data_IF_975997420295
#
_entry.id   IF_975997420295
#
_cell.length_a   1.000
_cell.length_b   1.000
_cell.length_c   1.000
_cell.angle_alpha   90.00
_cell.angle_beta   90.00
_cell.angle_gamma   90.00
#
_symmetry.space_group_name_H-M   'P 1'
#
loop_
_entity.id
_entity.type
_entity.pdbx_description
1 polymer ?
#
# COMPACT_ATOMS: atom_id res chain seq x y z
N UNK A 1 -15.43 -17.60 66.67
CA UNK A 1 -14.81 -18.33 65.65
C UNK A 1 -15.28 -18.00 63.79
N UNK A 2 -15.10 -17.30 63.40
CA UNK A 2 -15.62 -17.03 62.03
C UNK A 2 -14.74 -16.90 60.89
N UNK A 3 -14.59 -17.87 59.82
CA UNK A 3 -13.30 -17.88 58.78
C UNK A 3 -13.47 -17.04 58.19
N UNK A 4 -12.73 -16.41 57.47
CA UNK A 4 -12.53 -15.04 56.65
C UNK A 4 -12.06 -16.08 55.39
N UNK A 5 -13.10 -15.99 54.33
CA UNK A 5 -12.78 -16.64 52.83
C UNK A 5 -11.57 -15.75 51.95
N UNK A 6 -10.69 -16.02 51.24
CA UNK A 6 -9.74 -15.00 50.36
C UNK A 6 -10.24 -15.00 49.49
N UNK A 7 -10.19 -13.62 49.15
CA UNK A 7 -10.25 -12.94 47.83
C UNK A 7 -9.41 -13.85 46.85
N UNK A 8 -10.36 -13.80 45.49
CA UNK A 8 -9.48 -14.24 43.98
C UNK A 8 -8.54 -12.94 43.94
N UNK A 9 -7.46 -13.19 43.31
CA UNK A 9 -6.15 -12.34 42.82
C UNK A 9 -7.22 -11.88 41.41
N UNK A 10 -6.68 -10.69 41.18
CA UNK A 10 -6.97 -9.94 40.07
C UNK A 10 -6.07 -10.32 38.46
N UNK A 11 -6.07 -11.06 37.50
CA UNK A 11 -5.54 -11.38 36.66
C UNK A 11 -4.82 -10.06 35.70
N UNK A 12 -3.56 -10.11 35.25
CA UNK A 12 -3.02 -8.97 35.10
C UNK A 12 -3.59 -8.42 33.51
N UNK A 13 -4.18 -6.99 33.74
CA UNK A 13 -4.18 -6.39 32.45
C UNK A 13 -2.48 -6.32 31.38
N UNK A 14 -2.04 -7.04 30.82
CA UNK A 14 -1.19 -7.28 29.51
C UNK A 14 -1.53 -6.67 28.26
N UNK A 15 -2.18 -5.32 27.94
CA UNK A 15 -2.05 -4.77 26.62
C UNK A 15 -0.93 -5.50 26.22
N UNK A 16 -1.18 -6.55 25.03
CA UNK A 16 -0.49 -7.08 23.97
C UNK A 16 0.33 -5.72 23.58
N UNK A 17 1.72 -5.48 23.40
CA UNK A 17 2.32 -4.71 23.09
C UNK A 17 2.32 -5.17 21.01
N UNK A 18 1.38 -4.28 21.09
CA UNK A 18 1.16 -4.34 19.35
C UNK A 18 2.68 -3.48 18.61
N UNK A 19 3.32 -4.36 18.32
CA UNK A 19 4.82 -4.14 17.83
C UNK A 19 4.59 -2.83 17.19
N UNK A 20 5.03 -1.92 17.58
CA UNK A 20 5.69 -0.70 17.11
C UNK A 20 6.54 -1.04 16.43
N UNK A 21 7.18 -1.57 15.33
CA UNK A 21 8.58 -2.28 14.89
C UNK A 21 9.02 -0.45 14.97
N UNK A 22 9.75 -0.41 15.46
CA UNK A 22 10.95 1.05 15.54
C UNK A 22 10.39 1.60 13.96
N UNK A 23 9.83 2.84 14.29
CA UNK A 23 9.92 3.78 13.13
C UNK A 23 10.97 4.32 12.75
N UNK A 24 11.96 3.33 11.92
CA UNK A 24 13.31 3.62 11.47
C UNK A 24 13.12 4.82 10.22
N UNK A 25 13.64 5.83 10.95
CA UNK A 25 13.50 6.64 9.81
C UNK A 25 14.46 6.43 8.67
N UNK A 26 14.10 6.70 7.18
CA UNK A 26 14.75 6.02 6.09
C UNK A 26 15.98 7.40 6.44
N UNK A 27 17.09 6.57 6.05
CA UNK A 27 18.75 7.87 6.01
C UNK A 27 18.38 9.04 4.71
N UNK A 28 19.18 9.79 5.14
CA UNK A 28 19.27 10.73 4.22
C UNK A 28 20.28 10.83 3.47
N UNK A 29 20.38 11.15 1.93
CA UNK A 29 21.58 10.79 1.03
C UNK A 29 21.24 9.15 0.64
N UNK A 30 20.16 9.21 -0.17
CA UNK A 30 20.18 7.99 -0.18
C UNK A 30 21.21 7.75 -1.89
N UNK A 31 21.60 6.84 -2.43
CA UNK A 31 22.08 6.00 -3.56
C UNK A 31 21.14 6.39 -4.72
N UNK A 32 21.58 7.15 -5.68
CA UNK A 32 21.21 7.73 -6.99
C UNK A 32 20.29 5.99 -7.49
N UNK A 33 20.74 5.02 -7.39
CA UNK A 33 19.41 3.80 -8.04
C UNK A 33 18.61 3.82 -6.90
N UNK A 34 18.86 4.36 -5.47
CA UNK A 34 17.31 3.94 -4.42
C UNK A 34 16.85 4.91 -4.93
N UNK A 35 17.10 6.57 -5.37
CA UNK A 35 16.27 7.39 -5.82
C UNK A 35 15.56 6.91 -6.84
N UNK A 36 16.16 6.58 -7.83
CA UNK A 36 15.58 6.33 -9.04
C UNK A 36 14.49 5.24 -8.96
N UNK A 37 14.09 4.56 -8.32
CA UNK A 37 13.56 3.32 -7.77
C UNK A 37 12.53 3.99 -6.86
N UNK A 38 12.72 4.77 -6.28
CA UNK A 38 12.18 5.62 -5.29
C UNK A 38 10.91 6.81 -6.34
N UNK A 39 11.49 7.02 -7.30
CA UNK A 39 10.74 7.89 -7.87
C UNK A 39 10.14 7.31 -9.19
N UNK A 40 10.17 6.83 -9.67
CA UNK A 40 9.31 5.26 -10.10
C UNK A 40 7.98 4.78 -9.50
N UNK A 41 8.22 4.49 -8.17
CA UNK A 41 7.04 4.59 -7.16
C UNK A 41 6.18 5.66 -7.03
N UNK A 42 6.90 7.08 -6.66
CA UNK A 42 6.06 8.20 -6.75
C UNK A 42 5.43 8.49 -8.12
N UNK A 43 5.85 7.94 -9.38
CA UNK A 43 5.35 8.13 -10.33
C UNK A 43 3.98 7.20 -10.52
N UNK A 44 3.98 6.15 -9.92
CA UNK A 44 2.58 4.87 -9.98
C UNK A 44 1.57 5.43 -8.85
N UNK A 45 2.25 6.12 -7.75
CA UNK A 45 1.43 6.60 -6.78
C UNK A 45 0.70 8.02 -7.43
N UNK A 46 0.91 8.34 -8.42
CA UNK A 46 0.37 9.39 -9.19
C UNK A 46 -0.84 9.30 -9.98
N UNK A 47 -0.42 8.19 -10.92
CA UNK A 47 -1.40 7.60 -11.23
C UNK A 47 -1.98 6.53 -10.56
N UNK A 48 -1.96 6.20 -9.64
CA UNK A 48 -2.86 5.10 -9.10
C UNK A 48 -4.10 6.41 -8.20
N UNK A 49 -3.43 7.67 -8.07
CA UNK A 49 -4.33 8.66 -7.45
C UNK A 49 -5.55 9.25 -8.05
N UNK A 50 -4.66 9.74 -9.54
CA UNK A 50 -5.55 10.00 -10.64
C UNK A 50 -6.90 9.06 -10.92
N UNK A 51 -6.13 7.86 -11.21
CA UNK A 51 -6.96 6.61 -12.05
C UNK A 51 -7.99 6.46 -10.93
N UNK A 52 -8.02 6.34 -9.28
CA UNK A 52 -9.02 6.06 -8.95
C UNK A 52 -10.09 6.99 -8.47
N UNK A 53 -9.80 8.05 -9.15
CA UNK A 53 -11.00 8.88 -9.37
C UNK A 53 -12.04 8.31 -10.74
N UNK A 54 -11.45 7.93 -11.66
CA UNK A 54 -11.61 6.95 -12.87
C UNK A 54 -13.00 6.28 -12.19
N UNK A 55 -12.11 5.42 -11.18
CA UNK A 55 -12.55 3.98 -10.69
C UNK A 55 -13.70 4.06 -9.95
N UNK A 56 -14.14 5.52 -9.44
CA UNK A 56 -14.99 5.47 -8.35
C UNK A 56 -16.23 6.19 -9.35
N UNK A 57 -15.80 6.73 -10.04
CA UNK A 57 -17.06 7.37 -10.83
C UNK A 57 -17.56 6.32 -11.99
N UNK A 58 -17.43 5.02 -12.01
CA UNK A 58 -18.00 4.13 -13.13
C UNK A 58 -18.22 3.23 -12.16
N UNK A 59 -17.86 2.58 -11.07
CA UNK A 59 -18.07 2.04 -9.86
C UNK A 59 -18.46 2.40 -8.78
N UNK A 60 -19.93 2.94 -8.80
CA UNK A 60 -20.34 4.11 -7.80
C UNK A 60 -20.50 3.11 -6.36
N UNK A 61 -20.91 2.12 -6.71
CA UNK A 61 -21.64 0.82 -5.50
C UNK A 61 -20.05 1.10 -4.52
N UNK A 62 -18.51 0.55 -5.29
CA UNK A 62 -17.54 0.67 -4.29
C UNK A 62 -16.85 1.87 -4.36
N UNK A 63 -17.10 3.15 -4.21
CA UNK A 63 -16.96 4.49 -3.90
C UNK A 63 -16.34 4.52 -2.77
N UNK A 64 -16.74 3.99 -1.72
CA UNK A 64 -16.30 4.29 -0.38
C UNK A 64 -14.92 3.29 -0.27
N UNK A 65 -14.89 2.48 -0.69
CA UNK A 65 -13.64 1.22 -0.89
C UNK A 65 -12.54 2.14 -1.45
N UNK A 66 -13.26 2.54 -2.40
CA UNK A 66 -12.04 3.05 -3.20
C UNK A 66 -11.68 4.30 -2.78
N UNK A 67 -12.34 5.60 -2.07
CA UNK A 67 -11.81 6.24 -1.28
C UNK A 67 -10.89 5.87 0.25
N UNK A 68 -11.25 5.33 0.69
CA UNK A 68 -10.02 4.26 1.17
C UNK A 68 -8.74 4.31 1.11
N UNK A 69 -8.60 3.25 -0.30
CA UNK A 69 -7.52 2.80 -1.27
C UNK A 69 -6.52 4.47 -1.41
N UNK A 70 -7.52 5.17 -2.41
CA UNK A 70 -7.53 6.34 -2.86
C UNK A 70 -6.43 7.24 -1.86
N UNK A 71 -6.94 7.74 -0.87
CA UNK A 71 -6.82 8.58 0.35
C UNK A 71 -5.41 7.30 1.10
N UNK A 72 -5.03 5.72 0.85
CA UNK A 72 -3.82 5.41 1.48
C UNK A 72 -2.57 5.83 0.17
N UNK A 73 -2.58 5.80 -1.16
CA UNK A 73 -2.11 5.99 -1.74
C UNK A 73 -1.73 7.91 -1.74
N UNK A 74 -2.54 8.60 -1.72
CA UNK A 74 -1.95 10.23 -1.23
C UNK A 74 -1.15 9.99 -0.01
N UNK A 75 -1.29 9.53 1.07
CA UNK A 75 -0.74 9.54 2.05
C UNK A 75 1.08 8.93 1.81
N UNK A 76 1.08 7.88 0.72
CA UNK A 76 2.10 7.32 0.38
C UNK A 76 3.01 8.41 -0.03
N UNK A 77 2.09 8.83 -1.20
CA UNK A 77 3.01 9.52 -2.06
C UNK A 77 3.81 11.25 -1.65
N UNK A 78 2.44 11.40 -0.26
CA UNK A 78 3.43 12.51 0.39
C UNK A 78 4.65 12.27 1.25
N UNK A 79 4.39 10.92 1.93
CA UNK A 79 5.61 10.08 2.41
C UNK A 79 6.78 10.16 1.54
N UNK A 80 6.86 9.60 0.31
CA UNK A 80 7.44 9.94 -0.66
C UNK A 80 8.31 10.86 -1.24
N UNK A 81 7.84 11.93 -1.22
CA UNK A 81 7.85 13.25 -1.48
C UNK A 81 8.94 13.72 -0.87
N UNK A 82 8.70 13.88 0.89
CA UNK A 82 9.21 13.76 1.62
C UNK A 82 10.83 13.10 2.11
N UNK A 83 10.59 11.88 1.73
CA UNK A 83 11.87 10.95 1.53
C UNK A 83 12.56 11.86 0.39
N UNK A 84 12.28 11.98 -0.88
CA UNK A 84 13.38 11.81 -1.76
C UNK A 84 14.02 13.19 -1.47
N UNK A 85 13.13 14.34 -1.51
CA UNK A 85 13.92 15.94 -1.09
C UNK A 85 14.64 15.42 0.16
N UNK A 86 14.22 14.94 1.20
CA UNK A 86 15.34 15.23 2.39
C UNK A 86 16.92 14.35 1.97
N UNK A 87 16.51 13.41 0.79
CA UNK A 87 17.96 12.94 0.24
C UNK A 87 18.32 13.45 -0.87
N UNK A 88 17.74 14.88 -1.24
CA UNK A 88 18.53 15.60 -2.22
C UNK A 88 17.99 14.98 -3.75
N UNK A 89 17.09 14.23 -3.74
CA UNK A 89 16.67 14.30 -4.99
C UNK A 89 15.59 15.51 -5.23
N UNK A 90 15.31 15.06 -6.54
CA UNK A 90 13.62 16.45 -7.14
C UNK A 90 12.53 14.99 -6.91
N UNK A 91 11.42 15.47 -6.78
CA UNK A 91 10.43 14.50 -6.53
C UNK A 91 9.58 14.96 -8.04
N UNK A 92 9.21 14.03 -8.65
CA UNK A 92 8.35 14.59 -9.56
C UNK A 92 6.79 14.69 -9.35
N UNK A 93 6.16 16.10 -10.19
CA UNK A 93 4.73 16.60 -10.12
C UNK A 93 4.09 15.88 -10.72
N UNK A 94 2.84 15.71 -10.03
CA UNK A 94 2.17 14.68 -10.62
C UNK A 94 1.34 15.69 -11.72
N UNK A 95 1.30 14.62 -12.77
CA UNK A 95 0.51 15.37 -14.41
C UNK A 95 -1.01 15.74 -14.56
N UNK A 96 -1.40 16.28 -15.32
CA UNK A 96 -2.71 16.39 -15.43
C UNK A 96 -3.64 15.23 -15.90
N UNK A 97 -3.27 14.32 -16.11
CA UNK A 97 -3.80 13.00 -16.97
C UNK A 97 -2.67 11.89 -17.44
N UNK A 98 -3.34 10.99 -16.99
CA UNK A 98 -2.89 9.47 -17.40
C UNK A 98 -3.13 8.80 -18.50
N UNK A 99 -2.02 7.91 -19.16
CA UNK A 99 -3.04 7.14 -20.17
C UNK A 99 -3.29 5.74 -19.09
N UNK A 100 -4.50 5.20 -19.60
CA UNK A 100 -5.31 3.93 -19.07
C UNK A 100 -6.06 3.47 -20.11
N UNK A 101 -6.49 2.21 -19.54
CA UNK A 101 -7.10 1.72 -20.86
C UNK A 101 -8.54 2.46 -20.90
N UNK A 102 -9.74 2.08 -21.77
CA UNK A 102 -10.74 3.08 -21.76
C UNK A 102 -11.80 2.22 -20.31
N UNK A 103 -12.67 2.94 -19.96
CA UNK A 103 -12.96 2.74 -18.84
C UNK A 103 -14.65 3.24 -19.39
N UNK A 104 -15.21 2.63 -19.13
CA UNK A 104 -16.79 2.69 -20.04
C UNK A 104 -18.02 2.10 -19.00
N UNK A 105 -17.55 1.22 -18.17
CA UNK A 105 -18.93 0.57 -16.91
C UNK A 105 -17.90 0.05 -16.28
N UNK A 106 -18.52 -0.45 -14.87
CA UNK A 106 -17.95 -1.21 -13.79
C UNK A 106 -17.05 -1.93 -13.78
N UNK A 107 -16.81 -2.85 -15.20
CA UNK A 107 -16.09 -3.94 -15.29
C UNK A 107 -14.68 -3.53 -16.03
N UNK A 108 -14.85 -2.15 -16.57
CA UNK A 108 -13.58 -1.62 -17.51
C UNK A 108 -12.70 -1.26 -16.05
N UNK A 109 -13.62 -0.60 -15.02
CA UNK A 109 -13.49 0.10 -14.08
C UNK A 109 -12.75 -0.65 -13.03
N UNK A 110 -13.30 -1.91 -12.46
CA UNK A 110 -12.83 -3.38 -11.52
C UNK A 110 -11.01 -3.50 -12.04
N UNK A 111 -11.21 -3.34 -13.32
CA UNK A 111 -9.72 -3.86 -14.19
C UNK A 111 -9.04 -2.91 -14.03
N UNK A 112 -9.02 -1.59 -14.06
CA UNK A 112 -8.38 -0.52 -14.26
C UNK A 112 -7.85 -0.47 -12.74
N UNK A 113 -8.36 -0.82 -11.68
CA UNK A 113 -7.96 -0.92 -10.23
C UNK A 113 -6.94 -1.78 -10.12
N UNK A 114 -7.51 -3.14 -10.39
CA UNK A 114 -6.41 -4.27 -10.91
C UNK A 114 -4.68 -3.85 -11.44
N UNK A 115 -5.09 -3.05 -12.49
CA UNK A 115 -3.94 -2.95 -12.95
C UNK A 115 -3.02 -1.76 -12.62
N UNK A 116 -3.88 -0.43 -11.81
CA UNK A 116 -2.98 0.32 -10.72
C UNK A 116 -2.31 -0.38 -9.47
N UNK A 117 -2.88 -0.87 -9.02
CA UNK A 117 -2.26 -2.06 -7.83
C UNK A 117 -1.00 -2.76 -8.40
N UNK A 118 -1.42 -3.34 -9.29
CA UNK A 118 -0.20 -4.47 -9.93
C UNK A 118 1.03 -3.60 -10.12
N UNK A 119 0.77 -2.32 -11.10
CA UNK A 119 1.96 -1.53 -11.32
C UNK A 119 2.26 -1.02 -10.23
N UNK A 120 1.92 -0.51 -9.01
CA UNK A 120 1.94 -0.51 -8.04
C UNK A 120 3.33 -1.26 -7.02
N UNK A 121 2.35 -2.30 -7.05
CA UNK A 121 3.23 -3.53 -6.56
C UNK A 121 5.05 -3.93 -7.16
N UNK A 122 4.62 -3.68 -8.46
CA UNK A 122 6.02 -4.05 -9.13
C UNK A 122 6.67 -3.04 -8.84
N UNK A 123 6.34 -1.63 -9.10
CA UNK A 123 7.44 -0.94 -8.59
C UNK A 123 7.86 -0.89 -6.93
N UNK A 124 6.81 -1.41 -5.82
CA UNK A 124 7.68 -1.65 -4.32
C UNK A 124 8.42 -2.99 -4.52
N UNK A 125 7.95 -4.07 -4.99
CA UNK A 125 9.06 -4.63 -5.39
C UNK A 125 10.26 -4.71 -5.73
N UNK A 126 10.54 -3.36 -6.99
CA UNK A 126 11.63 -3.51 -7.27
C UNK A 126 12.39 -2.42 -6.19
N UNK A 127 11.90 -1.45 -5.96
CA UNK A 127 12.54 -0.63 -4.38
C UNK A 127 13.44 -1.92 -3.77
N UNK A 128 12.51 -3.51 -3.05
CA UNK A 128 13.31 -4.12 -2.49
C UNK A 128 14.26 -4.94 -3.19
N UNK A 129 14.19 -4.97 -4.72
CA UNK A 129 15.26 -5.76 -5.31
C UNK A 129 16.79 -4.49 -5.31
N UNK A 130 16.21 -3.64 -5.14
CA UNK A 130 17.68 -2.58 -5.73
C UNK A 130 17.69 -1.55 -4.56
N UNK A 131 17.88 -1.95 -3.32
CA UNK A 131 18.60 -1.68 -2.56
C UNK A 131 19.31 -2.62 -0.69
N UNK A 132 20.29 -2.78 -0.03
CA UNK A 132 20.52 -3.19 0.51
C UNK A 132 20.13 -2.26 2.16
N UNK A 133 19.87 -1.22 1.86
CA UNK A 133 19.72 -0.13 2.99
C UNK A 133 17.57 -1.05 3.68
N UNK A 134 18.21 -1.76 5.33
CA UNK A 134 17.24 -2.15 5.38
C UNK A 134 15.68 -1.39 5.92
N UNK A 135 15.97 -0.37 6.07
CA UNK A 135 14.66 0.38 6.32
C UNK A 135 13.85 1.34 5.04
N UNK A 136 14.57 1.04 3.68
CA UNK A 136 13.61 1.36 2.36
C UNK A 136 13.39 -0.26 2.05
N UNK A 137 13.80 -1.20 2.12
CA UNK A 137 13.23 -2.61 2.32
C UNK A 137 11.90 -3.06 3.02
N UNK A 138 12.28 -2.27 4.06
CA UNK A 138 11.19 -2.20 5.09
C UNK A 138 10.02 -1.54 4.52
N UNK A 139 9.99 -0.03 4.03
CA UNK A 139 8.97 1.10 3.24
C UNK A 139 8.64 -0.55 2.21
N UNK A 140 9.63 -0.98 1.15
CA UNK A 140 9.49 -1.92 -0.10
C UNK A 140 8.09 -2.56 0.20
N UNK A 141 8.83 -3.58 1.50
CA UNK A 141 8.28 -4.50 1.66
C UNK A 141 6.27 -4.32 2.26
N UNK A 142 6.23 -2.71 2.94
CA UNK A 142 4.90 -2.63 3.66
C UNK A 142 3.87 -2.11 2.43
N UNK A 143 4.88 -1.15 0.74
CA UNK A 143 4.02 -0.60 -0.11
C UNK A 143 3.55 -2.01 -1.21
N UNK A 144 4.36 -2.93 -0.74
CA UNK A 144 3.81 -3.95 -1.66
C UNK A 144 2.86 -5.29 -0.94
N UNK A 145 2.83 -5.01 0.11
CA UNK A 145 1.76 -5.70 1.19
C UNK A 145 0.25 -4.86 1.36
N UNK A 146 1.06 -3.55 1.07
CA UNK A 146 -0.88 -2.66 0.87
C UNK A 146 -1.33 -3.07 -0.63
N UNK A 147 -0.27 -2.75 -1.40
CA UNK A 147 -1.16 -3.19 -2.81
C UNK A 147 -1.74 -4.60 -2.92
N UNK A 148 -0.99 -5.67 -2.11
CA UNK A 148 -1.55 -6.95 -2.41
C UNK A 148 -2.90 -7.21 -1.74
N UNK A 149 -3.29 -6.28 -0.39
CA UNK A 149 -4.19 -5.76 0.42
C UNK A 149 -5.25 -5.26 -0.23
N UNK A 150 -4.73 -4.17 -0.79
CA UNK A 150 -5.80 -3.52 -1.69
C UNK A 150 -6.65 -4.25 -3.02
N UNK A 151 -5.34 -5.44 -3.67
CA UNK A 151 -6.19 -5.95 -4.89
C UNK A 151 -7.28 -7.13 -4.40
N UNK A 152 -7.02 -7.71 -3.55
CA UNK A 152 -7.91 -8.67 -2.32
C UNK A 152 -8.91 -7.99 -2.15
N UNK A 153 -9.39 -6.74 -1.40
CA UNK A 153 -10.65 -6.24 -1.47
C UNK A 153 -11.50 -5.74 -2.34
N UNK A 154 -10.46 -5.16 -3.62
CA UNK A 154 -11.21 -4.97 -4.35
C UNK A 154 -11.47 -6.45 -5.49
N UNK A 155 -11.15 -7.15 -5.35
CA UNK A 155 -11.35 -8.25 -6.28
C UNK A 155 -12.58 -9.00 -4.95
N UNK A 156 -12.65 -8.79 -4.10
CA UNK A 156 -13.66 -9.54 -3.25
C UNK A 156 -14.75 -8.44 -3.33
N UNK A 157 -14.73 -6.98 -3.18
CA UNK A 157 -16.27 -6.37 -4.11
C UNK A 157 -16.67 -6.23 -5.09
N UNK A 158 -15.66 -6.88 -6.28
CA UNK A 158 -15.93 -7.17 -7.33
C UNK A 158 -16.52 -9.14 -7.52
N UNK A 159 -16.87 -9.29 -6.77
CA UNK A 159 -17.14 -10.92 -6.44
C UNK A 159 -16.00 -11.76 -7.51
N UNK A 160 -14.83 -11.34 -8.32
CA UNK A 160 -14.11 -12.03 -8.73
C UNK A 160 -13.54 -13.80 -7.72
N UNK A 161 -13.40 -14.53 -8.42
CA UNK A 161 -12.56 -15.87 -7.90
C UNK A 161 -12.07 -16.77 -8.33
N UNK A 162 -10.41 -17.23 -7.95
CA UNK A 162 -10.52 -16.75 -6.87
C UNK A 162 -9.93 -15.35 -6.48
N UNK A 163 -9.89 -14.57 -5.41
CA UNK A 163 -9.83 -13.29 -5.13
C UNK A 163 -8.12 -13.34 -4.76
N UNK A 164 -7.43 -14.43 -4.68
CA UNK A 164 -5.61 -14.36 -4.37
C UNK A 164 -5.45 -15.41 -5.38
N UNK A 165 -3.71 -15.42 -5.85
CA UNK A 165 -3.14 -16.71 -6.52
C UNK A 165 -3.03 -17.72 -5.39
N UNK A 166 -2.91 -18.81 -6.01
CA UNK A 166 -2.42 -19.80 -5.08
C UNK A 166 -0.74 -19.32 -4.44
N UNK A 167 -0.78 -19.62 -3.82
CA UNK A 167 1.25 -19.88 -3.32
C UNK A 167 1.51 -20.55 -4.59
N UNK A 168 2.72 -20.19 -5.41
CA UNK A 168 3.72 -21.05 -5.96
C UNK A 168 3.81 -22.21 -5.43
N UNK A 169 3.97 -23.33 -5.57
CA UNK A 169 3.98 -25.01 -4.95
C UNK A 169 3.23 -25.57 -3.70
N UNK A 170 1.39 -24.86 -3.68
CA UNK A 170 1.09 -25.24 -3.17
C UNK A 170 -0.06 -26.37 -4.05
N UNK A 171 -0.71 -27.45 -3.70
CA UNK A 171 -1.52 -28.64 -4.14
C UNK A 171 -2.66 -28.00 -4.56
N UNK A 172 -3.02 -28.71 -5.60
CA UNK A 172 -4.27 -27.74 -6.36
C UNK A 172 -5.66 -28.15 -5.56
#
# INVERSE_FOLDING_TARGET
MSSVEPTPSDPGTGVPDSGQGTAQTVPAGLPAEALESLGTVLDNEHAAVWGYGLVAGFDKANAALYAVIRNAHLARRDQLVTIITASGGSPSTAAPWYQVPAVTDQKSALALALELETDCATAWHAVIGNTDIAELRGLGLSGLTDAATFMTRIKTAGKINPSTIALPGAPA
#
